data_IF_579201046297
#
_entry.id   IF_579201046297
#
_cell.length_a   1.000
_cell.length_b   1.000
_cell.length_c   1.000
_cell.angle_alpha   90.00
_cell.angle_beta   90.00
_cell.angle_gamma   90.00
#
_symmetry.space_group_name_H-M   'P 1'
#
loop_
_entity.id
_entity.type
_entity.pdbx_description
1 polymer ?
#
# COMPACT_ATOMS: atom_id res chain seq x y z
N UNK A 1 6.93 -5.23 22.12
CA UNK A 1 7.28 -5.15 20.83
C UNK A 1 7.55 -6.63 20.76
N UNK A 2 6.21 -7.46 19.92
CA UNK A 2 6.28 -9.05 19.95
C UNK A 2 6.97 -9.16 18.27
N UNK A 3 7.60 -10.71 18.09
CA UNK A 3 7.99 -11.18 16.91
C UNK A 3 7.23 -12.37 17.20
N UNK A 4 5.64 -12.75 15.98
CA UNK A 4 4.58 -13.60 15.93
C UNK A 4 5.09 -15.19 16.62
N UNK A 5 5.86 -15.56 16.42
CA UNK A 5 7.00 -16.81 16.65
C UNK A 5 7.83 -16.91 18.06
N UNK A 6 8.02 -15.55 17.77
CA UNK A 6 9.72 -15.28 18.96
C UNK A 6 9.31 -15.16 20.11
N UNK A 7 8.04 -14.75 20.56
CA UNK A 7 7.37 -14.55 21.60
C UNK A 7 7.76 -12.42 22.01
N UNK A 8 7.89 -12.16 22.97
CA UNK A 8 7.86 -10.79 23.34
C UNK A 8 9.33 -10.63 23.40
N UNK A 9 9.86 -9.45 22.79
CA UNK A 9 11.34 -8.74 23.12
C UNK A 9 11.30 -7.65 23.72
N UNK A 10 10.35 -6.99 24.12
CA UNK A 10 10.16 -6.35 25.73
C UNK A 10 8.89 -5.16 26.10
N UNK A 11 8.96 -4.79 26.82
CA UNK A 11 7.17 -4.30 27.23
C UNK A 11 7.67 -2.79 27.48
N UNK A 12 7.26 -1.64 27.23
CA UNK A 12 7.82 -0.31 27.75
C UNK A 12 6.47 -0.21 28.12
N UNK A 13 6.77 0.75 29.45
CA UNK A 13 5.44 1.66 29.85
C UNK A 13 6.19 2.60 30.79
N UNK A 14 5.62 3.99 29.98
CA UNK A 14 6.24 5.36 30.63
C UNK A 14 4.68 6.57 30.56
N UNK A 15 5.11 7.76 30.55
CA UNK A 15 4.04 8.70 29.57
C UNK A 15 3.69 8.13 28.13
N UNK A 16 2.73 8.23 27.63
CA UNK A 16 2.29 7.63 25.71
C UNK A 16 3.60 7.76 24.77
N UNK A 17 4.29 8.79 25.01
CA UNK A 17 4.87 9.55 23.77
C UNK A 17 6.47 8.52 23.95
N UNK A 18 7.17 8.31 25.74
CA UNK A 18 8.31 8.17 26.01
C UNK A 18 8.04 6.68 25.29
N UNK A 19 6.88 5.67 25.91
CA UNK A 19 6.39 4.37 25.87
C UNK A 19 6.74 3.74 24.37
N UNK A 20 5.71 4.70 23.32
CA UNK A 20 5.61 4.98 21.96
C UNK A 20 7.23 4.86 21.77
N UNK A 21 7.87 5.91 22.09
CA UNK A 21 9.63 6.12 21.08
C UNK A 21 9.91 4.71 21.60
N UNK A 22 10.39 4.69 23.36
CA UNK A 22 10.94 3.50 22.97
C UNK A 22 10.68 2.10 22.11
N UNK A 23 9.64 1.77 22.41
CA UNK A 23 8.53 0.61 21.35
C UNK A 23 8.74 0.73 20.02
N UNK A 24 8.75 2.04 19.55
CA UNK A 24 9.60 2.34 17.95
C UNK A 24 10.36 2.07 17.85
N UNK A 25 11.34 2.11 18.72
CA UNK A 25 12.79 2.30 18.47
C UNK A 25 13.33 1.20 18.50
N UNK A 26 12.96 0.11 18.85
CA UNK A 26 13.26 -1.40 19.28
C UNK A 26 12.26 -2.12 18.45
N UNK A 27 11.04 -1.57 17.54
CA UNK A 27 10.47 -2.17 16.97
C UNK A 27 11.14 -2.07 15.37
N UNK A 28 11.62 -1.52 15.11
CA UNK A 28 12.33 -0.37 13.95
C UNK A 28 13.50 -1.06 13.96
N UNK A 29 14.37 -2.05 14.38
CA UNK A 29 15.26 -2.51 14.75
C UNK A 29 15.04 -4.27 14.26
N UNK A 30 13.75 -4.49 15.42
CA UNK A 30 12.94 -5.86 14.76
C UNK A 30 12.78 -6.26 13.37
N UNK A 31 11.84 -5.48 13.33
CA UNK A 31 11.33 -5.39 11.66
C UNK A 31 11.16 -4.39 10.59
N UNK A 32 12.00 -4.16 10.71
CA UNK A 32 12.54 -3.34 9.20
C UNK A 32 13.74 -3.92 8.36
N UNK A 33 13.64 -4.30 7.38
CA UNK A 33 14.39 -4.59 6.49
C UNK A 33 14.70 -3.80 5.58
N UNK A 34 16.32 -3.35 6.07
CA UNK A 34 16.52 -2.33 5.05
C UNK A 34 17.13 -2.33 3.75
N UNK A 35 17.02 -1.91 3.06
CA UNK A 35 17.75 -2.40 1.58
C UNK A 35 18.65 -1.33 0.68
N UNK A 36 19.84 -1.91 0.71
CA UNK A 36 20.62 -0.55 0.14
C UNK A 36 20.11 0.36 -1.18
N UNK A 37 19.23 -0.09 -2.32
CA UNK A 37 18.24 0.92 -3.46
C UNK A 37 17.20 0.38 -3.57
N UNK A 38 16.38 1.24 -4.19
CA UNK A 38 15.34 1.06 -4.36
C UNK A 38 14.89 0.19 -5.60
N UNK A 39 13.69 0.24 -5.88
CA UNK A 39 13.32 -1.34 -7.13
C UNK A 39 12.60 -0.97 -7.88
N UNK A 40 12.66 -1.37 -9.41
CA UNK A 40 11.92 -0.72 -10.43
C UNK A 40 10.69 -1.38 -10.34
N UNK A 41 10.36 -2.92 -9.91
CA UNK A 41 9.32 -3.63 -9.57
C UNK A 41 9.11 -4.42 -8.26
N UNK A 42 8.15 -4.35 -7.40
CA UNK A 42 7.94 -4.80 -6.23
C UNK A 42 6.46 -5.79 -6.47
N UNK A 43 6.89 -6.97 -5.83
CA UNK A 43 5.66 -7.85 -6.17
C UNK A 43 5.33 -7.90 -4.48
N UNK A 44 4.20 -7.78 -4.29
CA UNK A 44 3.66 -7.82 -2.68
C UNK A 44 2.09 -8.57 -2.24
N UNK A 45 2.74 -9.83 -2.06
CA UNK A 45 1.94 -11.02 -1.86
C UNK A 45 1.21 -10.52 -0.64
N UNK A 46 0.07 -10.51 -0.95
CA UNK A 46 -1.25 -10.39 0.23
C UNK A 46 -1.72 -11.34 1.20
N UNK A 47 -1.26 -11.85 2.09
CA UNK A 47 -1.63 -13.04 2.80
C UNK A 47 -3.15 -13.45 2.67
N UNK A 48 -3.76 -14.03 2.72
CA UNK A 48 -5.11 -15.38 2.86
C UNK A 48 -6.40 -14.30 3.37
N UNK A 49 -5.49 -13.58 5.15
CA UNK A 49 -6.52 -13.14 5.90
C UNK A 49 -6.98 -11.80 5.17
N UNK A 50 -6.22 -11.64 4.36
CA UNK A 50 -6.68 -9.87 3.75
C UNK A 50 -7.81 -9.77 2.97
N UNK A 51 -8.59 -10.30 3.06
CA UNK A 51 -10.01 -10.87 2.22
C UNK A 51 -10.55 -9.17 1.64
N UNK A 52 -10.45 -8.11 1.73
CA UNK A 52 -10.54 -6.79 0.91
C UNK A 52 -9.54 -6.28 0.86
N UNK A 53 -9.37 -5.27 -0.38
CA UNK A 53 -8.12 -4.24 -0.61
C UNK A 53 -7.90 -3.21 0.58
N UNK A 54 -9.29 -2.84 1.47
CA UNK A 54 -8.89 -1.62 2.49
C UNK A 54 -7.71 -1.85 3.53
N UNK A 55 -7.62 -3.80 3.36
CA UNK A 55 -6.62 -4.75 4.64
C UNK A 55 -5.86 -5.10 3.77
N UNK A 56 -5.38 -4.94 2.49
CA UNK A 56 -4.38 -4.86 1.76
C UNK A 56 -3.93 -4.27 1.23
N UNK A 57 -4.34 -2.64 1.44
CA UNK A 57 -3.73 -1.58 0.90
C UNK A 57 -2.54 -1.97 2.04
N UNK A 58 -2.18 -2.67 2.77
CA UNK A 58 -0.97 -2.41 3.60
C UNK A 58 0.33 -3.30 2.93
N UNK A 59 -0.04 -4.16 1.32
CA UNK A 59 0.80 -4.52 0.71
C UNK A 59 1.44 -3.15 -0.02
N UNK A 60 0.96 -1.89 0.06
CA UNK A 60 1.60 -0.77 -0.84
C UNK A 60 2.25 -0.20 0.40
N UNK A 61 1.53 0.21 0.95
CA UNK A 61 2.34 1.57 2.35
C UNK A 61 3.08 1.27 2.64
N UNK A 62 3.46 -0.31 3.15
CA UNK A 62 4.93 -0.76 4.10
C UNK A 62 5.90 -0.63 3.13
N UNK A 63 5.87 -0.94 1.74
CA UNK A 63 6.95 -1.18 0.57
C UNK A 63 7.23 -0.03 -0.42
N UNK A 64 5.94 0.67 -0.14
CA UNK A 64 6.15 2.63 -1.01
C UNK A 64 7.90 2.60 -0.46
N UNK A 65 8.49 2.76 0.65
CA UNK A 65 9.69 3.38 0.37
C UNK A 65 11.03 2.87 -0.36
N UNK A 66 10.81 1.38 -0.52
CA UNK A 66 11.94 0.61 -1.11
C UNK A 66 11.11 0.83 -3.09
N UNK A 67 10.32 1.31 -3.39
CA UNK A 67 10.13 1.42 -4.88
C UNK A 67 10.64 2.71 -5.27
N UNK A 68 10.89 2.77 -6.48
CA UNK A 68 11.90 3.46 -7.55
C UNK A 68 11.00 4.50 -7.56
N UNK A 69 11.08 5.72 -8.19
CA UNK A 69 10.64 6.89 -8.67
C UNK A 69 10.15 6.42 -9.82
N UNK A 70 9.36 6.31 -10.59
CA UNK A 70 8.47 5.52 -11.64
C UNK A 70 8.55 3.95 -11.83
N UNK A 71 8.92 3.46 -10.62
CA UNK A 71 8.94 2.14 -10.73
C UNK A 71 7.44 1.65 -10.06
N UNK A 72 6.88 0.18 -10.28
CA UNK A 72 5.35 -0.37 -10.31
C UNK A 72 5.66 -1.32 -8.65
N UNK A 73 4.62 -1.05 -7.97
CA UNK A 73 4.35 -1.72 -6.95
C UNK A 73 2.91 -3.05 -7.15
N UNK A 74 3.31 -4.00 -7.77
CA UNK A 74 1.98 -5.10 -7.73
C UNK A 74 1.80 -5.73 -6.40
N UNK A 75 0.36 -5.50 -5.76
CA UNK A 75 -0.44 -5.81 -4.83
C UNK A 75 -0.92 -7.27 -5.48
N UNK A 76 -0.47 -8.73 -5.36
CA UNK A 76 -0.57 -9.96 -5.60
C UNK A 76 -1.62 -10.45 -4.60
N UNK A 77 -3.00 -10.57 -4.59
CA UNK A 77 -3.98 -11.21 -4.21
C UNK A 77 -5.26 -11.80 -4.86
N UNK A 78 -4.60 -12.89 -5.34
CA UNK A 78 -5.38 -13.98 -6.05
C UNK A 78 -6.87 -14.22 -5.80
N UNK A 79 -6.98 -14.31 -4.10
CA UNK A 79 -8.20 -14.74 -3.60
C UNK A 79 -9.20 -13.41 -3.25
N UNK A 80 -8.50 -11.95 -3.58
CA UNK A 80 -9.74 -11.08 -3.11
C UNK A 80 -10.26 -10.87 -4.06
N UNK A 81 -11.36 -10.42 -3.96
CA UNK A 81 -12.41 -9.72 -4.91
C UNK A 81 -13.17 -8.45 -4.52
N UNK A 82 -12.95 -8.05 -2.71
CA UNK A 82 -13.81 -7.37 -2.28
C UNK A 82 -12.64 -5.60 -2.49
N UNK A 83 -13.17 -4.66 -2.69
CA UNK A 83 -12.46 -2.93 -2.50
C UNK A 83 -12.90 -3.23 -0.73
N UNK A 84 -14.06 -2.90 -0.46
CA UNK A 84 -13.96 -3.17 1.30
C UNK A 84 -15.59 -3.30 1.01
N UNK A 85 -16.12 -4.35 2.19
CA UNK A 85 -17.04 -4.28 2.69
C UNK A 85 -17.93 -3.29 3.12
N UNK A 86 -17.30 -1.85 3.74
CA UNK A 86 -18.22 -1.18 4.57
C UNK A 86 -17.29 -0.16 3.50
N UNK A 87 -16.61 0.12 2.79
CA UNK A 87 -16.24 1.61 2.15
C UNK A 87 -16.00 1.50 0.81
N UNK A 88 -16.43 0.32 -0.09
CA UNK A 88 -16.05 0.29 -1.36
C UNK A 88 -16.75 1.05 -1.94
N UNK A 89 -18.20 1.34 -2.44
CA UNK A 89 -19.07 2.59 -2.67
C UNK A 89 -18.03 3.97 -2.83
N UNK A 90 -17.62 4.54 -1.19
CA UNK A 90 -16.96 5.43 -1.35
C UNK A 90 -15.88 5.37 -2.05
N UNK A 91 -14.84 4.40 -1.97
CA UNK A 91 -13.72 4.48 -3.19
C UNK A 91 -14.61 4.52 -3.93
N UNK A 92 -15.21 3.56 -4.51
CA UNK A 92 -15.23 3.42 -6.09
C UNK A 92 -15.49 4.83 -6.69
N UNK A 93 -16.14 5.74 -5.60
CA UNK A 93 -16.65 7.37 -5.94
C UNK A 93 -15.91 8.00 -5.86
N UNK A 94 -14.53 8.06 -5.03
CA UNK A 94 -13.50 8.88 -5.18
C UNK A 94 -12.31 8.46 -5.30
N UNK A 95 -11.73 7.25 -6.02
CA UNK A 95 -10.91 6.61 -6.34
C UNK A 95 -9.85 6.61 -5.33
N UNK A 96 -8.50 6.38 -6.16
CA UNK A 96 -7.06 6.17 -5.15
C UNK A 96 -6.64 7.27 -5.75
N UNK A 97 -6.03 8.35 -5.13
CA UNK A 97 -5.72 9.35 -5.40
C UNK A 97 -4.50 9.95 -3.93
N UNK A 98 -3.20 10.82 -4.66
CA UNK A 98 -2.41 10.99 -3.95
C UNK A 98 -3.12 11.88 -3.03
N UNK A 99 -2.21 12.39 -1.77
CA UNK A 99 -2.62 13.43 -1.01
C UNK A 99 -3.12 14.26 -1.49
N UNK A 100 -2.47 15.14 -2.71
CA UNK A 100 -2.73 16.63 -3.14
C UNK A 100 -3.49 16.49 -4.16
N UNK A 101 -4.27 15.68 -4.62
CA UNK A 101 -5.24 15.65 -5.34
C UNK A 101 -6.70 15.98 -4.12
N UNK A 102 -6.50 15.14 -3.37
CA UNK A 102 -7.83 15.61 -2.53
C UNK A 102 -7.46 16.88 -1.65
N UNK A 103 -6.66 17.13 -1.61
CA UNK A 103 -6.09 18.93 -0.70
C UNK A 103 -6.13 19.72 -1.60
N UNK A 104 -5.91 19.95 -3.33
CA UNK A 104 -6.22 20.50 -3.95
C UNK A 104 -7.46 20.97 -4.29
N UNK A 105 -8.57 19.48 -4.11
CA UNK A 105 -9.81 19.96 -4.62
C UNK A 105 -10.38 19.56 -3.76
N UNK A 106 -10.53 20.52 -2.41
CA UNK A 106 -10.90 20.31 -0.75
C UNK A 106 -12.28 20.50 -0.93
N UNK A 107 -12.92 21.63 -1.23
CA UNK A 107 -14.28 22.03 -1.20
C UNK A 107 -14.92 20.91 -2.17
N UNK A 108 -14.60 20.01 -2.40
CA UNK A 108 -15.19 18.45 -2.98
C UNK A 108 -14.77 17.25 -2.23
N UNK A 109 -14.29 17.49 -1.72
CA UNK A 109 -13.99 16.11 -0.81
C UNK A 109 -14.25 16.55 0.71
N UNK A 110 -14.26 17.54 1.69
CA UNK A 110 -14.27 18.07 2.87
C UNK A 110 -15.20 17.07 3.48
N UNK A 111 -16.32 16.91 2.56
CA UNK A 111 -17.67 16.13 2.98
C UNK A 111 -17.74 14.41 3.52
N UNK A 112 -16.51 14.02 2.75
CA UNK A 112 -16.00 12.79 2.94
C UNK A 112 -15.69 12.27 3.83
N UNK A 113 -15.88 10.99 4.43
CA UNK A 113 -14.97 10.72 5.51
C UNK A 113 -13.29 10.61 5.61
N UNK A 114 -13.08 11.16 6.42
CA UNK A 114 -11.18 11.79 6.22
C UNK A 114 -10.51 10.22 6.56
N UNK A 115 -10.79 8.99 7.00
CA UNK A 115 -10.73 8.25 7.16
C UNK A 115 -10.16 7.01 5.61
N UNK A 116 -11.74 7.59 4.83
CA UNK A 116 -11.56 7.01 3.59
C UNK A 116 -10.47 7.81 2.51
N UNK A 117 -10.43 9.00 2.83
CA UNK A 117 -9.40 9.80 2.07
C UNK A 117 -8.05 9.33 2.11
N UNK A 118 -7.82 10.18 3.66
CA UNK A 118 -6.36 9.14 3.94
C UNK A 118 -6.33 7.78 3.45
N UNK A 119 -7.03 6.58 3.75
CA UNK A 119 -6.89 5.24 3.39
C UNK A 119 -6.55 5.02 1.33
N UNK A 120 -6.97 6.01 0.91
CA UNK A 120 -7.11 6.52 -0.43
C UNK A 120 -5.60 6.64 -0.69
N UNK A 121 -4.78 7.59 -0.36
CA UNK A 121 -4.21 8.19 -0.21
C UNK A 121 -2.54 7.27 -0.02
N UNK A 122 -2.91 6.38 1.01
CA UNK A 122 -1.55 5.08 1.26
C UNK A 122 -1.79 4.09 0.39
N UNK A 123 -3.31 3.81 -0.41
CA UNK A 123 -3.05 2.52 -1.67
C UNK A 123 -2.64 3.28 -2.68
N UNK A 124 -2.53 4.60 -3.05
CA UNK A 124 -1.86 5.35 -4.20
C UNK A 124 -0.65 5.96 -3.78
N UNK A 125 0.36 6.09 -2.89
CA UNK A 125 0.89 6.04 -2.30
C UNK A 125 1.78 8.07 -2.78
N UNK A 126 3.01 8.54 -2.28
CA UNK A 126 3.22 9.79 -2.94
C UNK A 126 2.63 10.21 -4.39
N UNK A 127 2.50 11.90 -4.66
CA UNK A 127 2.48 12.46 -5.95
C UNK A 127 2.67 13.51 -5.61
N UNK A 128 2.18 14.44 -6.87
CA UNK A 128 1.56 15.89 -6.86
C UNK A 128 0.34 15.75 -7.76
N UNK A 129 -0.32 16.85 -7.14
CA UNK A 129 -1.44 17.35 -8.35
C UNK A 129 -1.59 19.08 -8.50
N UNK A 130 -1.33 19.14 -9.98
CA UNK A 130 -1.03 20.84 -10.10
C UNK A 130 -1.89 20.53 -11.86
N UNK A 131 -2.56 21.69 -12.16
CA UNK A 131 -3.40 21.92 -13.07
C UNK A 131 -4.13 20.85 -13.75
N UNK A 132 -4.94 20.21 -12.75
CA UNK A 132 -6.23 19.66 -13.01
C UNK A 132 -4.79 17.70 -13.59
N UNK A 133 -4.22 17.34 -13.10
CA UNK A 133 -2.73 16.67 -13.85
C UNK A 133 -2.07 15.87 -12.60
N UNK A 134 -2.66 15.12 -12.15
CA UNK A 134 -2.25 13.94 -11.32
C UNK A 134 -0.55 13.04 -11.94
N UNK A 135 -0.06 13.44 -10.48
CA UNK A 135 1.52 12.34 -10.95
C UNK A 135 1.67 11.96 -9.93
N UNK A 136 1.62 10.47 -10.15
CA UNK A 136 2.19 9.34 -9.17
C UNK A 136 3.74 8.93 -8.70
N UNK A 137 4.35 8.92 -7.73
CA UNK A 137 5.85 8.61 -7.80
C UNK A 137 5.42 7.02 -8.32
N UNK A 138 4.66 6.54 -8.07
CA UNK A 138 4.76 4.64 -8.11
C UNK A 138 3.62 4.45 -8.82
N UNK A 139 3.71 3.36 -9.72
CA UNK A 139 2.54 2.90 -10.12
C UNK A 139 1.68 1.67 -9.41
N UNK A 140 0.96 1.59 -9.08
CA UNK A 140 0.21 0.43 -8.35
C UNK A 140 -0.92 -0.15 -9.41
N UNK A 141 -0.43 -1.26 -9.17
CA UNK A 141 -1.10 -2.55 -10.03
C UNK A 141 -1.86 -3.47 -9.26
N UNK A 142 -3.13 -3.92 -9.42
CA UNK A 142 -3.58 -5.05 -8.55
C UNK A 142 -3.84 -6.15 -9.36
N UNK A 143 -3.60 -7.36 -8.52
CA UNK A 143 -3.73 -8.81 -9.15
C UNK A 143 -4.62 -9.39 -8.63
N UNK A 144 -5.95 -9.24 -8.68
CA UNK A 144 -6.74 -9.80 -7.68
C UNK A 144 -8.15 -10.11 -8.90
N UNK A 145 -9.13 -10.66 -7.96
CA UNK A 145 -10.55 -10.76 -8.84
C UNK A 145 -11.16 -9.52 -9.11
N UNK A 146 -10.91 -8.56 -8.74
CA UNK A 146 -11.60 -7.40 -8.89
C UNK A 146 -11.33 -6.74 -10.09
N UNK A 147 -12.65 -6.52 -10.37
CA UNK A 147 -12.53 -6.80 -12.62
C UNK A 147 -11.82 -5.81 -12.83
N UNK A 148 -11.00 -5.63 -13.90
CA UNK A 148 -10.47 -4.63 -14.49
C UNK A 148 -10.83 -3.21 -14.44
N UNK A 149 -12.00 -3.36 -15.09
CA UNK A 149 -12.91 -1.97 -15.19
C UNK A 149 -12.90 -1.11 -13.87
N UNK A 150 -13.19 -1.87 -12.81
CA UNK A 150 -13.28 -1.34 -11.24
C UNK A 150 -11.78 -0.75 -11.03
N UNK A 151 -11.30 -1.70 -11.25
CA UNK A 151 -9.49 -1.14 -10.91
C UNK A 151 -9.19 0.36 -11.24
N UNK A 152 -9.31 0.38 -12.97
CA UNK A 152 -9.48 1.45 -13.89
C UNK A 152 -10.19 2.58 -13.16
N UNK A 153 -11.56 2.62 -12.98
CA UNK A 153 -12.85 3.61 -12.23
C UNK A 153 -11.99 3.98 -10.38
N UNK A 154 -11.39 3.02 -9.74
CA UNK A 154 -10.58 3.45 -8.91
C UNK A 154 -9.02 3.93 -8.60
N UNK A 155 -8.88 4.52 -9.96
CA UNK A 155 -7.62 4.39 -10.57
C UNK A 155 -6.33 3.65 -10.15
N UNK A 156 -6.06 2.47 -10.40
CA UNK A 156 -5.20 1.36 -9.86
C UNK A 156 -5.37 0.47 -11.18
N UNK A 157 -4.00 0.46 -11.72
CA UNK A 157 -3.73 -0.67 -12.97
C UNK A 157 -4.93 -2.25 -12.44
N UNK A 158 -4.37 -3.04 -13.24
CA UNK A 158 -4.96 -4.36 -13.12
C UNK A 158 -3.46 -5.20 -13.63
N UNK A 159 -3.49 -6.27 -13.34
CA UNK A 159 -3.19 -7.54 -14.27
C UNK A 159 -3.58 -8.84 -13.79
N UNK A 160 -3.97 -9.67 -14.48
CA UNK A 160 -4.66 -11.06 -14.52
C UNK A 160 -3.80 -11.89 -13.58
N UNK A 161 -3.97 -12.02 -12.32
CA UNK A 161 -3.12 -12.65 -11.27
C UNK A 161 -2.68 -14.27 -11.73
N UNK A 162 -3.55 -14.74 -12.66
CA UNK A 162 -3.24 -16.34 -13.17
C UNK A 162 -2.17 -16.17 -13.94
N UNK A 163 -1.54 -15.15 -14.01
CA UNK A 163 0.19 -14.88 -15.28
C UNK A 163 0.87 -14.48 -14.40
N UNK A 164 0.93 -14.15 -13.45
CA UNK A 164 1.78 -14.24 -12.30
C UNK A 164 2.55 -15.20 -11.62
N UNK A 165 3.38 -15.75 -12.17
CA UNK A 165 4.72 -16.76 -11.72
C UNK A 165 5.19 -15.99 -10.21
N UNK A 166 4.91 -16.65 -9.19
CA UNK A 166 5.64 -15.33 -7.84
C UNK A 166 7.40 -16.07 -7.92
N UNK A 167 7.36 -16.64 -8.06
CA UNK A 167 8.62 -17.60 -7.84
C UNK A 167 9.52 -16.76 -9.55
N UNK A 168 8.98 -16.51 -10.08
CA UNK A 168 10.20 -15.54 -11.27
C UNK A 168 10.46 -13.98 -10.08
N UNK A 169 9.70 -13.89 -9.39
CA UNK A 169 9.81 -12.36 -9.30
C UNK A 169 11.07 -12.94 -7.71
N UNK A 170 11.59 -14.07 -7.44
CA UNK A 170 12.33 -14.36 -6.24
C UNK A 170 14.04 -14.16 -6.80
N UNK A 171 14.76 -13.60 -5.34
CA UNK A 171 16.35 -13.49 -6.10
C UNK A 171 16.32 -12.96 -6.81
N UNK A 172 15.92 -11.71 -7.27
CA UNK A 172 16.47 -10.76 -8.33
C UNK A 172 16.59 -9.44 -8.25
N UNK A 173 17.14 -9.09 -6.60
CA UNK A 173 17.07 -7.80 -6.45
C UNK A 173 17.82 -7.23 -7.39
N UNK A 174 18.93 -7.59 -7.62
CA UNK A 174 20.24 -7.28 -8.33
C UNK A 174 19.53 -6.48 -10.10
N UNK A 175 18.52 -7.48 -10.34
CA UNK A 175 17.78 -6.68 -11.57
C UNK A 175 17.21 -5.63 -11.27
N UNK A 176 16.63 -5.23 -9.77
CA UNK A 176 15.88 -4.15 -9.76
C UNK A 176 14.60 -4.85 -9.02
N UNK A 177 13.83 -6.22 -9.17
CA UNK A 177 13.25 -6.62 -8.51
C UNK A 177 12.98 -7.29 -7.50
N UNK A 178 11.94 -7.21 -6.35
CA UNK A 178 11.97 -7.56 -5.12
C UNK A 178 10.58 -7.99 -4.65
N UNK A 179 10.63 -9.39 -4.14
CA UNK A 179 9.28 -10.20 -3.99
C UNK A 179 9.39 -9.88 -1.90
#
# INVERSE_FOLDING_TARGET
VVNGTAGVYDLFYDTPTAAWNAAADLSAQVHIIRKPRPFQTVLSCSPPMYDELWTAGKCMYKLEPVVADGGELIIYAPHMSEISITHGKLIEEIGYHCRDYFTAQWDRFQDYPWGVLAHSTHVRGGGTYADGVEQCRVQVTLASQIPPEVCERINLGYRDPATIDVEAYADREDEGVLL
#
